data_IF_002281686765
#
_entry.id   IF_002281686765
#
_cell.length_a   1.000
_cell.length_b   1.000
_cell.length_c   1.000
_cell.angle_alpha   90.00
_cell.angle_beta   90.00
_cell.angle_gamma   90.00
#
_symmetry.space_group_name_H-M   'P 1'
#
loop_
_entity.id
_entity.type
_entity.pdbx_description
1 polymer ?
#
# COMPACT_ATOMS: atom_id res chain seq x y z
N UNK A 1 40.60 8.94 11.99
CA UNK A 1 40.01 9.19 10.97
C UNK A 1 40.25 10.75 10.24
N UNK A 2 40.27 10.64 8.62
CA UNK A 2 40.01 12.27 8.09
C UNK A 2 38.71 12.59 8.64
N UNK A 3 38.70 14.13 8.58
CA UNK A 3 36.85 14.68 8.64
C UNK A 3 36.42 14.00 7.81
N UNK A 4 36.27 13.57 6.73
CA UNK A 4 34.97 13.17 5.26
C UNK A 4 34.64 11.62 5.63
N UNK A 5 35.37 11.23 6.58
CA UNK A 5 34.90 9.79 6.08
C UNK A 5 34.22 9.59 7.99
N UNK A 6 34.36 10.68 8.88
CA UNK A 6 33.88 10.64 10.46
C UNK A 6 32.18 10.18 10.22
N UNK A 7 31.86 9.46 11.09
CA UNK A 7 30.08 9.20 11.09
C UNK A 7 29.88 10.62 11.46
N UNK A 8 27.90 10.69 11.45
CA UNK A 8 27.43 11.08 11.84
C UNK A 8 26.62 10.55 13.01
N UNK A 9 26.32 11.59 14.19
CA UNK A 9 25.74 10.96 14.97
C UNK A 9 24.53 11.64 15.52
N UNK A 10 23.59 10.96 15.44
CA UNK A 10 22.14 11.87 15.40
C UNK A 10 21.62 10.57 17.49
N UNK A 11 21.37 11.75 18.05
CA UNK A 11 21.03 11.32 19.23
C UNK A 11 19.42 12.41 19.32
N UNK A 12 18.78 10.69 19.42
CA UNK A 12 17.04 11.06 19.64
C UNK A 12 16.47 10.41 20.72
N UNK A 13 17.51 10.54 21.91
CA UNK A 13 16.90 9.63 23.31
C UNK A 13 16.78 10.98 24.20
N UNK A 14 16.90 10.55 25.28
CA UNK A 14 16.42 11.99 26.69
C UNK A 14 17.21 12.93 26.49
N UNK A 15 16.06 13.75 26.39
CA UNK A 15 17.02 15.51 26.19
C UNK A 15 17.46 15.90 27.48
N UNK A 16 17.53 15.15 28.51
CA UNK A 16 18.50 15.75 29.30
C UNK A 16 19.66 15.30 29.87
N UNK A 17 20.18 14.15 28.56
CA UNK A 17 21.11 13.41 27.80
C UNK A 17 21.84 14.00 26.99
N UNK A 18 21.24 15.21 26.39
CA UNK A 18 21.98 15.36 24.73
C UNK A 18 23.18 16.11 24.98
N UNK A 19 23.04 17.37 25.67
CA UNK A 19 24.01 18.20 26.02
C UNK A 19 25.09 17.52 26.52
N UNK A 20 25.40 16.76 27.42
CA UNK A 20 25.89 15.49 28.20
C UNK A 20 26.71 14.65 27.08
N UNK A 21 25.84 13.79 25.62
CA UNK A 21 26.42 13.65 24.98
C UNK A 21 27.43 14.15 23.76
N UNK A 22 26.72 15.21 23.81
CA UNK A 22 27.19 16.27 22.84
C UNK A 22 28.66 16.75 23.25
N UNK A 23 28.44 16.76 24.45
CA UNK A 23 30.10 17.51 25.16
C UNK A 23 31.15 16.94 24.97
N UNK A 24 30.62 15.69 24.62
CA UNK A 24 31.48 14.15 24.81
C UNK A 24 31.91 13.82 23.32
N UNK A 25 30.92 13.93 22.19
CA UNK A 25 31.55 13.58 20.68
C UNK A 25 31.45 14.87 20.10
N UNK A 26 30.89 15.69 19.86
CA UNK A 26 30.86 16.74 19.55
C UNK A 26 32.48 16.93 19.00
N UNK A 27 33.27 16.98 19.47
CA UNK A 27 34.82 17.23 19.19
C UNK A 27 35.25 15.95 18.54
N UNK A 28 34.82 14.94 18.17
CA UNK A 28 35.35 13.80 17.17
C UNK A 28 34.32 13.68 16.09
N UNK A 29 32.93 13.99 16.17
CA UNK A 29 32.24 13.41 15.28
C UNK A 29 31.20 14.56 15.17
N UNK A 30 30.52 14.90 13.61
CA UNK A 30 29.25 15.78 13.27
C UNK A 30 28.09 15.12 14.61
N UNK A 31 27.60 15.54 15.26
CA UNK A 31 26.66 15.41 16.29
C UNK A 31 25.47 16.06 16.28
N UNK A 32 24.55 15.59 16.18
CA UNK A 32 23.36 16.31 15.58
C UNK A 32 21.56 15.71 16.73
N UNK A 33 21.54 16.92 17.35
CA UNK A 33 20.16 16.02 18.27
C UNK A 33 18.97 16.53 17.43
N UNK A 34 18.23 15.30 17.51
CA UNK A 34 16.69 15.03 17.22
C UNK A 34 15.83 14.87 18.56
N UNK A 35 14.36 14.93 18.76
CA UNK A 35 13.56 14.77 19.41
C UNK A 35 13.54 13.55 19.85
N UNK A 36 13.14 13.35 21.02
CA UNK A 36 13.04 12.00 21.71
C UNK A 36 12.34 10.69 20.89
N UNK A 37 12.77 10.39 20.43
CA UNK A 37 11.36 9.01 19.84
C UNK A 37 11.12 7.87 20.52
N UNK A 38 10.98 7.82 21.73
CA UNK A 38 10.07 7.75 22.65
C UNK A 38 10.50 8.60 24.07
N UNK A 39 9.43 9.42 23.88
CA UNK A 39 9.91 10.46 25.56
C UNK A 39 8.38 9.58 26.64
N UNK A 40 7.91 8.30 26.33
CA UNK A 40 7.37 7.36 27.14
C UNK A 40 7.60 6.26 26.74
N UNK A 41 7.16 5.61 27.26
CA UNK A 41 7.14 4.07 27.35
C UNK A 41 6.35 3.51 26.87
N UNK A 42 4.80 4.28 26.70
CA UNK A 42 3.75 3.87 25.57
C UNK A 42 3.83 4.68 24.32
N UNK A 43 4.71 5.97 24.09
CA UNK A 43 4.91 6.68 23.54
C UNK A 43 5.69 6.96 22.40
N UNK A 44 5.48 6.45 20.75
CA UNK A 44 6.97 6.38 19.95
C UNK A 44 6.51 7.42 19.15
N UNK A 45 7.61 8.67 18.92
CA UNK A 45 7.66 9.68 18.02
C UNK A 45 8.71 9.57 16.98
N UNK A 46 8.17 9.54 15.84
CA UNK A 46 9.62 9.75 15.08
C UNK A 46 10.09 10.74 14.23
N UNK A 47 8.93 11.71 13.89
CA UNK A 47 8.95 12.67 12.90
C UNK A 47 10.45 13.57 12.66
N UNK A 48 10.97 13.60 13.99
CA UNK A 48 11.91 14.57 14.16
C UNK A 48 12.86 13.82 13.64
N UNK A 49 13.05 12.93 14.70
CA UNK A 49 14.05 12.12 14.25
C UNK A 49 14.65 11.74 12.47
N UNK A 50 13.56 11.25 11.63
CA UNK A 50 13.61 11.27 10.31
C UNK A 50 13.34 12.40 9.82
N UNK A 51 13.16 14.02 9.86
CA UNK A 51 13.82 15.38 9.99
C UNK A 51 14.96 15.03 9.83
N UNK A 52 15.64 14.73 10.41
CA UNK A 52 17.20 14.77 10.52
C UNK A 52 17.59 14.04 9.59
N UNK A 53 16.96 12.51 9.57
CA UNK A 53 17.87 11.89 8.47
C UNK A 53 17.28 12.55 7.10
N UNK A 54 16.51 12.92 6.93
CA UNK A 54 16.03 13.41 5.76
C UNK A 54 17.32 14.60 5.21
N UNK A 55 17.44 15.45 6.13
CA UNK A 55 18.33 16.54 5.70
C UNK A 55 19.70 15.92 5.50
N UNK A 56 20.07 14.65 6.13
CA UNK A 56 21.46 14.39 6.11
C UNK A 56 21.58 13.66 4.58
N UNK A 57 20.01 12.71 4.45
CA UNK A 57 20.53 12.46 3.19
C UNK A 57 20.75 13.31 2.07
N UNK A 58 19.71 14.69 1.76
CA UNK A 58 19.66 15.82 1.32
C UNK A 58 20.97 16.44 1.03
N UNK A 59 21.70 16.71 1.81
CA UNK A 59 23.28 17.26 2.21
C UNK A 59 24.66 16.13 1.57
N UNK A 60 24.19 15.20 2.03
CA UNK A 60 25.62 13.86 1.55
C UNK A 60 24.76 12.94 0.86
N UNK A 61 24.04 12.72 0.36
CA UNK A 61 23.41 11.50 -0.49
C UNK A 61 23.39 12.56 -1.64
N UNK A 62 22.49 13.38 -1.63
CA UNK A 62 21.74 13.76 -3.04
C UNK A 62 22.65 14.98 -3.48
N UNK A 63 23.23 15.67 -2.83
CA UNK A 63 24.62 16.60 -3.34
C UNK A 63 25.60 16.07 -4.07
N UNK A 64 25.38 14.65 -4.13
CA UNK A 64 27.03 13.66 -4.49
C UNK A 64 26.35 13.39 -5.62
N UNK A 65 25.35 13.13 -6.15
CA UNK A 65 24.79 12.12 -7.59
C UNK A 65 25.24 13.36 -8.07
N UNK A 66 26.18 12.64 -9.54
CA UNK A 66 26.79 13.27 -10.73
C UNK A 66 25.80 13.80 -11.39
N UNK A 67 25.68 15.47 -11.70
CA UNK A 67 25.23 15.99 -12.55
C UNK A 67 23.90 16.81 -11.60
N UNK A 68 23.47 16.26 -10.73
CA UNK A 68 22.23 16.82 -10.03
C UNK A 68 22.47 18.43 -9.47
N UNK A 69 23.80 18.66 -9.51
CA UNK A 69 24.08 20.55 -8.89
C UNK A 69 23.66 21.20 -10.57
N UNK A 70 24.07 20.42 -11.67
CA UNK A 70 23.77 21.19 -12.77
C UNK A 70 21.88 21.45 -13.09
N UNK A 71 21.43 20.42 -12.63
CA UNK A 71 19.84 19.99 -13.08
C UNK A 71 19.36 21.09 -11.67
N UNK A 72 19.94 21.07 -10.44
CA UNK A 72 18.92 21.88 -9.38
C UNK A 72 19.32 23.66 -9.92
N UNK A 73 20.63 23.68 -10.92
CA UNK A 73 20.80 25.47 -11.41
C UNK A 73 19.42 25.47 -12.35
N UNK A 74 19.13 24.34 -13.33
CA UNK A 74 17.89 24.88 -14.12
C UNK A 74 16.26 24.99 -13.34
N UNK A 75 15.77 24.33 -12.33
CA UNK A 75 15.13 24.73 -11.91
C UNK A 75 14.54 25.53 -10.31
N UNK A 76 13.15 25.80 -10.26
CA UNK A 76 13.02 26.73 -8.92
C UNK A 76 12.40 26.02 -8.43
N UNK A 77 12.13 25.19 -8.21
CA UNK A 77 11.34 24.28 -6.85
C UNK A 77 12.68 23.26 -6.73
N UNK A 78 12.72 22.67 -5.70
CA UNK A 78 13.48 21.97 -4.37
C UNK A 78 13.58 20.84 -4.97
N UNK A 79 14.55 20.02 -5.41
CA UNK A 79 14.74 18.62 -5.49
C UNK A 79 14.44 17.97 -4.80
N UNK A 80 13.35 16.90 -4.49
CA UNK A 80 12.88 16.38 -3.29
C UNK A 80 12.85 14.42 -3.56
N UNK A 81 13.39 13.94 -2.33
CA UNK A 81 12.84 13.00 -2.61
C UNK A 81 11.71 12.12 -2.84
N UNK A 82 11.36 11.25 -4.39
CA UNK A 82 10.37 10.84 -4.58
C UNK A 82 8.86 10.27 -3.09
N UNK A 83 9.81 9.81 -2.05
CA UNK A 83 8.88 9.76 -0.95
C UNK A 83 8.91 10.71 -0.06
N UNK A 84 9.20 11.33 0.08
CA UNK A 84 9.22 12.69 0.45
C UNK A 84 7.82 13.59 -0.02
N UNK A 85 7.72 13.46 -1.26
CA UNK A 85 6.54 14.23 -2.46
C UNK A 85 5.51 13.35 -2.16
N UNK A 86 5.51 11.88 -2.25
CA UNK A 86 4.34 11.35 -2.36
C UNK A 86 3.93 11.37 -0.51
N UNK A 87 4.25 11.53 0.37
CA UNK A 87 4.31 11.96 1.69
C UNK A 87 3.37 13.29 1.67
N UNK A 88 3.19 13.86 1.07
CA UNK A 88 2.90 15.83 0.88
C UNK A 88 1.92 15.75 0.04
N UNK A 89 1.60 14.51 -0.95
CA UNK A 89 0.37 14.29 -1.49
C UNK A 89 -0.79 13.72 -0.44
N UNK A 90 0.04 12.49 0.02
CA UNK A 90 -0.98 11.90 1.33
C UNK A 90 -1.57 12.73 2.25
N UNK A 91 -0.78 13.50 3.04
CA UNK A 91 -1.71 14.36 3.68
C UNK A 91 -1.92 15.79 3.49
N UNK A 92 -2.09 15.81 2.34
CA UNK A 92 -2.70 16.35 1.37
C UNK A 92 -4.34 16.25 1.39
N UNK A 93 -4.32 14.57 0.75
CA UNK A 93 -5.64 14.00 0.68
C UNK A 93 -6.14 13.79 1.61
N UNK A 94 -5.80 13.55 3.13
CA UNK A 94 -6.30 13.08 4.34
C UNK A 94 -6.54 14.44 4.80
N UNK A 95 -6.12 15.32 4.77
CA UNK A 95 -6.12 16.64 4.89
C UNK A 95 -7.73 17.06 4.53
N UNK A 96 -7.71 17.02 3.04
CA UNK A 96 -8.68 17.49 2.39
C UNK A 96 -10.26 17.13 2.41
N UNK A 97 -10.14 15.70 2.67
CA UNK A 97 -10.81 14.77 2.85
C UNK A 97 -11.41 14.64 4.18
N UNK A 98 -10.76 14.90 5.49
CA UNK A 98 -10.98 14.47 7.15
C UNK A 98 -10.75 13.18 6.84
N UNK A 99 -10.27 12.09 6.16
CA UNK A 99 -10.50 11.10 6.24
C UNK A 99 -8.78 10.34 6.54
N UNK A 100 -8.63 8.83 6.56
CA UNK A 100 -7.43 8.32 6.93
C UNK A 100 -7.27 8.10 5.34
N UNK A 101 -5.98 8.28 4.75
CA UNK A 101 -5.49 7.81 3.31
C UNK A 101 -4.13 6.54 3.67
N UNK A 102 -4.52 5.68 2.84
CA UNK A 102 -2.70 4.96 3.22
C UNK A 102 -2.64 4.94 1.47
N UNK A 103 -1.43 5.40 1.15
CA UNK A 103 -0.56 4.76 -0.37
C UNK A 103 0.00 3.94 -0.11
N UNK A 104 0.35 3.26 -1.27
CA UNK A 104 0.83 2.13 -1.37
C UNK A 104 1.96 2.48 -2.77
N UNK A 105 3.04 2.41 -2.75
CA UNK A 105 3.95 2.61 -4.53
C UNK A 105 5.12 1.08 -3.91
N UNK A 106 4.70 -0.03 -5.38
CA UNK A 106 5.64 -1.40 -5.96
C UNK A 106 6.59 -0.41 -6.48
N UNK A 107 7.50 -0.39 -6.29
CA UNK A 107 8.71 -0.26 -7.41
C UNK A 107 9.30 -1.31 -8.02
N UNK A 108 10.69 -1.72 -8.89
CA UNK A 108 11.95 -2.27 -9.02
C UNK A 108 12.29 -2.92 -7.83
N UNK A 109 12.74 -1.57 -6.98
CA UNK A 109 13.77 -1.97 -5.99
C UNK A 109 13.11 -2.00 -4.40
N UNK A 110 11.68 -1.26 -4.39
CA UNK A 110 11.66 -0.68 -3.22
C UNK A 110 10.12 -1.00 -3.27
N UNK A 111 9.53 -1.24 -2.07
CA UNK A 111 8.27 -0.98 -1.92
C UNK A 111 8.44 0.44 -0.51
N UNK A 112 7.17 0.94 -0.55
CA UNK A 112 7.02 2.11 0.17
C UNK A 112 5.46 1.96 0.48
N UNK A 113 5.16 2.38 1.93
CA UNK A 113 3.49 2.74 2.46
C UNK A 113 3.69 4.13 3.31
N UNK A 114 2.43 4.85 2.77
CA UNK A 114 2.38 6.11 3.23
C UNK A 114 1.29 6.40 4.17
N UNK A 115 1.31 6.24 5.30
CA UNK A 115 0.00 6.50 5.84
C UNK A 115 -0.42 8.07 6.74
N UNK A 116 -1.63 8.68 6.37
CA UNK A 116 -2.12 10.11 6.77
C UNK A 116 -3.75 9.79 7.32
N UNK A 117 -3.69 10.58 8.49
CA UNK A 117 -4.93 10.39 9.16
C UNK A 117 -4.98 12.59 9.80
N UNK A 118 -6.23 13.06 9.06
CA UNK A 118 -6.54 14.76 9.43
C UNK A 118 -5.09 15.28 9.48
N UNK A 119 -4.67 15.77 10.59
CA UNK A 119 -3.90 17.16 10.72
C UNK A 119 -2.39 16.60 10.57
N UNK A 120 -2.54 15.04 11.29
CA UNK A 120 -1.31 14.53 11.87
C UNK A 120 -0.12 14.58 10.64
N UNK A 121 1.03 14.05 11.09
CA UNK A 121 2.14 13.86 10.47
C UNK A 121 1.87 12.74 9.26
N UNK A 122 2.81 12.41 8.09
CA UNK A 122 2.46 11.01 7.41
C UNK A 122 3.08 10.58 8.28
N UNK A 123 2.84 9.18 8.18
CA UNK A 123 3.55 8.06 8.40
C UNK A 123 4.45 7.29 7.51
N UNK A 124 5.82 6.79 7.38
CA UNK A 124 6.42 6.18 6.10
C UNK A 124 6.96 5.06 6.63
N UNK A 125 6.73 4.26 6.03
CA UNK A 125 7.85 3.00 5.74
C UNK A 125 7.88 2.47 4.19
N UNK A 126 9.16 2.19 4.51
CA UNK A 126 10.07 1.94 3.52
C UNK A 126 10.89 1.07 3.26
N UNK A 127 10.37 -0.13 2.40
CA UNK A 127 11.48 -1.43 2.11
C UNK A 127 12.37 -0.77 1.20
N UNK A 128 13.38 -0.68 1.52
CA UNK A 128 14.56 -0.42 0.12
C UNK A 128 15.24 -1.80 -0.50
N UNK A 129 14.89 -3.11 -0.48
CA UNK A 129 15.41 -4.53 -0.36
C UNK A 129 13.76 -5.18 -1.16
N UNK A 130 12.75 -4.63 -0.85
CA UNK A 130 11.38 -5.20 -1.44
C UNK A 130 10.75 -5.02 -2.78
N UNK A 131 10.82 -5.63 -3.99
CA UNK A 131 10.33 -4.77 -5.17
C UNK A 131 10.16 -5.90 -5.98
N UNK A 132 9.60 -5.87 -7.76
CA UNK A 132 9.17 -6.65 -8.65
C UNK A 132 10.30 -6.60 -9.11
N UNK A 133 11.26 -5.85 -9.60
CA UNK A 133 12.43 -6.06 -10.21
C UNK A 133 14.03 -6.07 -9.37
N UNK A 134 14.43 -5.06 -9.30
CA UNK A 134 16.00 -5.42 -8.66
C UNK A 134 16.00 -5.70 -7.32
N UNK A 135 14.73 -5.68 -6.85
CA UNK A 135 14.68 -6.40 -5.24
C UNK A 135 13.69 -7.86 -4.97
N UNK A 136 13.92 -8.51 -6.11
CA UNK A 136 13.47 -9.59 -6.46
C UNK A 136 14.41 -10.40 -5.74
N UNK A 137 15.59 -10.72 -5.68
CA UNK A 137 16.23 -11.50 -4.44
C UNK A 137 16.20 -11.51 -2.90
N UNK A 138 15.84 -10.40 -2.62
CA UNK A 138 15.83 -10.43 -1.20
C UNK A 138 13.85 -11.03 -0.46
N UNK A 139 13.55 -10.49 -1.89
CA UNK A 139 11.85 -11.10 -1.64
C UNK A 139 11.64 -12.88 -2.04
N UNK A 140 12.62 -13.14 -2.50
CA UNK A 140 12.91 -14.17 -2.79
C UNK A 140 13.47 -14.90 -1.44
N UNK A 141 14.65 -14.11 -0.90
CA UNK A 141 14.81 -14.79 0.37
C UNK A 141 14.12 -14.69 1.52
N UNK A 142 13.11 -14.31 1.58
CA UNK A 142 12.18 -13.84 2.50
C UNK A 142 11.04 -14.94 2.40
N UNK A 143 10.82 -15.44 1.11
CA UNK A 143 9.51 -16.15 0.49
C UNK A 143 9.67 -17.74 0.22
N UNK A 144 9.00 -18.50 -0.05
CA UNK A 144 9.08 -19.70 -0.68
C UNK A 144 8.22 -20.04 -2.22
N UNK A 145 8.52 -20.58 -2.76
CA UNK A 145 8.07 -20.98 -4.18
C UNK A 145 6.54 -21.14 -4.09
N UNK A 146 6.07 -21.59 -3.26
CA UNK A 146 4.67 -21.77 -2.22
C UNK A 146 4.11 -20.71 -2.16
N UNK A 147 4.49 -19.56 -1.72
CA UNK A 147 4.16 -18.37 -1.71
C UNK A 147 3.91 -17.22 -2.40
N UNK A 148 4.30 -17.28 -3.54
CA UNK A 148 4.70 -16.93 -4.86
C UNK A 148 3.40 -17.62 -5.83
N UNK A 149 4.01 -18.46 -5.92
CA UNK A 149 3.44 -19.94 -7.27
C UNK A 149 1.90 -19.62 -6.49
N UNK A 150 1.81 -20.07 -5.40
CA UNK A 150 0.31 -19.91 -4.80
C UNK A 150 -1.23 -18.54 -5.36
N UNK A 151 -0.30 -17.74 -6.21
CA UNK A 151 -1.16 -16.98 -6.36
C UNK A 151 -1.22 -16.43 -7.91
N UNK A 152 -0.22 -17.04 -8.66
CA UNK A 152 -0.44 -17.82 -10.07
C UNK A 152 -2.01 -18.80 -10.38
N UNK A 153 -2.83 -18.32 -11.08
CA UNK A 153 -4.17 -18.89 -11.53
C UNK A 153 -3.23 -20.29 -12.03
N UNK A 154 -4.24 -21.26 -11.72
CA UNK A 154 -3.74 -22.98 -12.54
C UNK A 154 -4.10 -22.31 -13.89
N UNK A 155 -3.42 -23.14 -14.98
CA UNK A 155 -4.00 -23.27 -16.39
C UNK A 155 -5.26 -23.71 -16.39
N UNK A 156 -6.38 -23.46 -17.39
CA UNK A 156 -7.06 -24.54 -18.14
C UNK A 156 -7.04 -25.73 -18.12
N UNK A 157 -7.74 -26.82 -17.66
CA UNK A 157 -7.85 -28.43 -18.27
C UNK A 157 -7.68 -27.95 -19.67
N UNK A 158 -5.97 -28.65 -20.27
CA UNK A 158 -5.47 -29.08 -21.47
C UNK A 158 -3.99 -27.65 -21.45
N UNK A 159 -3.99 -26.44 -21.24
CA UNK A 159 -2.97 -25.84 -21.37
C UNK A 159 -1.69 -26.64 -19.91
N UNK A 160 -1.34 -27.82 -21.03
CA UNK A 160 0.55 -28.18 -19.84
C UNK A 160 0.78 -27.65 -18.20
N UNK A 161 0.19 -28.33 -17.49
CA UNK A 161 0.45 -28.90 -16.38
C UNK A 161 1.99 -29.17 -16.50
N UNK A 162 2.87 -28.23 -16.16
CA UNK A 162 4.03 -27.90 -16.61
C UNK A 162 5.15 -26.47 -17.38
N UNK A 163 4.85 -25.89 -16.67
CA UNK A 163 6.62 -25.47 -16.70
C UNK A 163 7.17 -25.59 -15.18
N UNK A 164 8.34 -26.07 -15.06
CA UNK A 164 9.58 -26.68 -14.54
C UNK A 164 9.26 -25.28 -13.39
N UNK A 165 9.21 -25.42 -11.87
CA UNK A 165 9.61 -24.11 -11.12
C UNK A 165 11.15 -23.72 -11.68
N UNK A 166 11.95 -23.57 -12.00
CA UNK A 166 13.17 -23.69 -12.37
C UNK A 166 12.56 -22.50 -13.50
N UNK A 167 12.26 -22.77 -14.51
CA UNK A 167 11.68 -21.94 -15.62
C UNK A 167 11.03 -20.83 -15.15
N UNK A 168 10.00 -20.57 -13.99
CA UNK A 168 9.54 -19.57 -13.53
C UNK A 168 10.42 -18.58 -12.76
N UNK A 169 12.02 -19.29 -11.93
CA UNK A 169 12.55 -18.41 -11.27
C UNK A 169 13.50 -17.80 -12.62
N UNK A 170 14.34 -18.41 -13.45
CA UNK A 170 14.59 -17.89 -14.83
C UNK A 170 14.24 -16.61 -15.16
N UNK A 171 12.42 -16.71 -15.52
CA UNK A 171 11.83 -15.52 -16.08
C UNK A 171 12.01 -14.33 -14.56
N UNK A 172 11.95 -14.92 -13.62
CA UNK A 172 12.70 -13.56 -12.05
C UNK A 172 13.71 -12.88 -12.20
N UNK A 173 13.98 -13.78 -12.48
CA UNK A 173 16.03 -13.61 -12.52
C UNK A 173 16.03 -12.49 -13.68
N UNK A 174 15.31 -12.56 -14.80
CA UNK A 174 15.41 -11.56 -16.07
C UNK A 174 15.30 -10.20 -15.57
N UNK A 175 13.74 -10.63 -15.14
CA UNK A 175 13.37 -9.01 -14.28
C UNK A 175 13.76 -8.50 -13.21
N UNK A 176 14.83 -8.91 -12.38
CA UNK A 176 16.15 -8.76 -11.29
C UNK A 176 17.30 -8.00 -12.51
N UNK A 177 17.40 -8.76 -13.69
CA UNK A 177 18.40 -7.81 -14.09
C UNK A 177 18.10 -6.67 -15.08
N UNK A 178 16.76 -6.81 -15.07
CA UNK A 178 16.50 -5.96 -16.68
C UNK A 178 14.94 -5.47 -16.20
N UNK A 179 14.40 -4.42 -15.25
CA UNK A 179 13.39 -4.07 -14.23
C UNK A 179 12.63 -3.55 -15.73
N UNK A 180 13.00 -2.85 -16.44
CA UNK A 180 12.45 -2.32 -17.53
C UNK A 180 11.96 -3.71 -19.01
N UNK A 181 12.36 -4.65 -18.39
CA UNK A 181 11.52 -5.82 -19.48
C UNK A 181 9.74 -6.09 -19.28
N UNK A 182 9.38 -5.87 -20.34
CA UNK A 182 7.69 -6.20 -19.84
C UNK A 182 7.57 -7.40 -19.86
N UNK A 183 6.42 -7.95 -19.15
CA UNK A 183 6.29 -9.18 -18.85
C UNK A 183 5.72 -9.73 -20.71
N UNK A 184 6.34 -10.66 -21.27
CA UNK A 184 6.08 -11.61 -22.35
C UNK A 184 4.84 -12.18 -22.14
N UNK A 185 4.23 -12.67 -21.25
CA UNK A 185 2.96 -13.76 -21.36
C UNK A 185 2.46 -13.93 -20.36
N UNK A 186 0.96 -13.98 -19.88
CA UNK A 186 0.44 -14.10 -18.95
C UNK A 186 0.72 -14.79 -17.35
N UNK A 187 1.76 -15.77 -17.89
CA UNK A 187 2.55 -16.39 -16.91
C UNK A 187 3.30 -15.54 -15.97
N UNK A 188 4.19 -14.92 -16.85
CA UNK A 188 4.90 -13.96 -16.14
C UNK A 188 5.00 -12.55 -15.55
N UNK A 189 3.69 -11.76 -16.26
CA UNK A 189 2.76 -11.02 -15.48
C UNK A 189 1.83 -11.65 -14.41
N UNK A 190 1.54 -12.88 -14.16
CA UNK A 190 0.93 -13.18 -12.88
C UNK A 190 1.84 -13.07 -11.94
N UNK A 191 3.07 -14.01 -12.56
CA UNK A 191 4.53 -14.06 -11.15
C UNK A 191 4.97 -12.60 -10.57
N UNK A 192 4.62 -11.61 -12.13
CA UNK A 192 5.37 -10.61 -11.38
C UNK A 192 4.35 -9.88 -10.18
N UNK A 193 3.05 -9.89 -10.56
CA UNK A 193 1.99 -9.50 -10.25
C UNK A 193 1.91 -10.20 -8.20
N UNK A 194 2.10 -11.61 -8.43
CA UNK A 194 2.47 -12.48 -7.40
C UNK A 194 3.94 -11.45 -6.46
N UNK A 195 4.44 -11.80 -6.77
CA UNK A 195 5.59 -10.39 -6.09
C UNK A 195 5.49 -9.55 -6.05
N UNK A 196 4.39 -8.38 -6.37
CA UNK A 196 4.19 -7.24 -5.62
C UNK A 196 3.58 -7.53 -4.75
N UNK A 197 2.72 -8.58 -4.42
CA UNK A 197 1.20 -8.99 -3.28
C UNK A 197 2.27 -9.81 -1.99
N UNK A 198 3.59 -10.18 -2.32
CA UNK A 198 4.07 -10.86 -1.19
C UNK A 198 5.19 -9.71 -0.81
N UNK A 199 5.50 -8.62 -2.01
CA UNK A 199 6.17 -7.22 -1.19
C UNK A 199 5.66 -6.95 -0.55
N UNK A 200 3.79 -6.04 -0.47
CA UNK A 200 3.11 -5.11 0.05
C UNK A 200 3.23 -6.33 1.40
N UNK A 201 2.72 -7.44 1.58
CA UNK A 201 2.78 -8.45 2.87
C UNK A 201 4.05 -8.02 3.62
N UNK A 202 5.03 -8.43 3.24
CA UNK A 202 6.55 -8.30 4.20
C UNK A 202 6.62 -7.06 4.52
N UNK A 203 6.54 -5.85 3.83
CA UNK A 203 6.20 -4.17 4.12
C UNK A 203 5.50 -4.29 5.23
N UNK A 204 4.11 -4.83 5.17
CA UNK A 204 2.67 -4.24 5.90
C UNK A 204 3.60 -5.04 7.47
N UNK A 205 4.18 -6.58 7.41
CA UNK A 205 4.18 -7.13 8.80
C UNK A 205 5.67 -6.31 9.30
N UNK A 206 6.30 -5.98 8.32
CA UNK A 206 7.79 -5.18 8.97
C UNK A 206 7.16 -3.97 9.87
N UNK A 207 6.74 -3.14 9.25
CA UNK A 207 5.52 -1.80 9.71
C UNK A 207 5.41 -1.78 11.28
N UNK A 208 4.52 -3.27 11.59
CA UNK A 208 3.99 -3.16 12.74
C UNK A 208 3.08 -1.93 12.70
N UNK A 209 1.62 -2.86 12.54
CA UNK A 209 0.34 -2.20 12.63
C UNK A 209 0.07 -1.15 13.56
N UNK A 210 1.07 -1.34 14.82
CA UNK A 210 0.32 -0.07 15.62
C UNK A 210 1.12 1.72 15.20
N UNK A 211 2.04 1.38 14.34
CA UNK A 211 2.41 2.67 13.57
C UNK A 211 1.14 3.54 12.93
N UNK A 212 0.73 2.85 11.87
CA UNK A 212 -1.07 3.16 11.16
C UNK A 212 -2.09 3.59 11.84
N UNK A 213 -2.50 2.78 13.50
CA UNK A 213 -3.33 2.83 14.31
C UNK A 213 -3.59 4.06 14.98
N UNK A 214 -2.62 4.90 15.02
CA UNK A 214 -2.84 5.86 15.76
C UNK A 214 -3.37 6.29 17.16
N UNK A 215 -3.68 7.54 17.68
CA UNK A 215 -3.16 7.30 19.30
C UNK A 215 -4.78 6.53 20.44
N UNK A 216 -5.64 6.19 19.39
CA UNK A 216 -7.30 5.85 19.66
C UNK A 216 -7.14 4.41 19.32
N UNK A 217 -6.10 3.91 18.57
CA UNK A 217 -6.01 2.33 18.96
C UNK A 217 -4.95 1.36 19.93
N UNK A 218 -5.32 2.08 21.10
CA UNK A 218 -4.44 1.34 21.50
C UNK A 218 -5.59 0.09 22.19
N UNK A 219 -4.65 -1.08 22.52
CA UNK A 219 -5.90 -2.32 22.70
C UNK A 219 -6.53 -3.00 22.19
N UNK A 220 -6.11 -3.83 21.08
CA UNK A 220 -6.79 -4.90 20.57
C UNK A 220 -5.58 -5.86 20.03
N UNK A 221 -4.85 -6.78 20.17
CA UNK A 221 -4.09 -8.03 19.48
C UNK A 221 -4.30 -8.09 18.49
N UNK A 222 -5.24 -6.89 17.23
CA UNK A 222 -5.77 -7.77 15.55
C UNK A 222 -4.37 -7.49 15.19
N UNK A 223 -3.98 -8.79 14.21
CA UNK A 223 -3.08 -8.28 13.43
C UNK A 223 -3.25 -7.97 11.94
N UNK A 224 -4.18 -7.11 12.05
CA UNK A 224 -4.93 -6.45 10.96
C UNK A 224 -4.83 -5.08 10.71
N UNK A 225 -4.89 -4.65 9.06
CA UNK A 225 -4.60 -3.55 8.84
C UNK A 225 -5.88 -2.57 9.14
N UNK A 226 -5.69 -1.55 10.27
CA UNK A 226 -6.92 -0.73 10.14
C UNK A 226 -7.42 0.00 9.15
N UNK A 227 -8.76 0.19 9.29
CA UNK A 227 -9.60 0.66 7.80
C UNK A 227 -9.02 2.37 7.92
N UNK A 228 -8.85 2.09 6.29
CA UNK A 228 -8.21 3.55 5.57
C UNK A 228 -9.61 3.80 4.43
N UNK A 229 -9.86 4.78 4.62
CA UNK A 229 -11.90 5.28 3.68
C UNK A 229 -10.76 5.67 2.36
N UNK A 230 -9.57 5.55 1.98
CA UNK A 230 -8.90 5.96 1.00
C UNK A 230 -7.71 5.36 0.53
N UNK A 231 -7.44 4.51 -0.57
CA UNK A 231 -6.21 3.70 -0.72
C UNK A 231 -5.82 4.30 -2.29
N UNK A 232 -4.33 4.20 -2.51
CA UNK A 232 -3.92 4.86 -3.38
C UNK A 232 -2.70 4.23 -3.82
N UNK A 233 -2.87 3.84 -5.28
CA UNK A 233 -2.14 2.51 -5.50
C UNK A 233 -0.85 3.40 -6.51
N UNK A 234 0.09 3.16 -6.44
CA UNK A 234 1.11 3.21 -6.94
C UNK A 234 2.12 2.84 -7.45
N UNK A 235 3.31 3.07 -8.31
CA UNK A 235 4.18 1.94 -8.40
C UNK A 235 4.48 0.72 -9.99
N UNK A 236 5.86 0.72 -10.51
CA UNK A 236 5.12 0.35 -12.13
C UNK A 236 4.17 -0.79 -12.05
N UNK A 237 4.32 -2.27 -11.45
CA UNK A 237 3.09 -2.95 -11.55
C UNK A 237 2.07 -2.72 -11.11
N UNK A 238 1.86 -2.16 -10.63
CA UNK A 238 -0.16 -1.38 -9.96
C UNK A 238 -0.29 -0.27 -10.84
N UNK A 239 0.60 0.51 -11.84
CA UNK A 239 0.52 1.12 -12.64
C UNK A 239 0.16 0.62 -14.02
N UNK A 240 0.92 -0.08 -13.90
CA UNK A 240 1.26 -0.89 -15.27
C UNK A 240 -0.10 -2.07 -15.66
N UNK A 241 -0.83 -2.80 -14.99
CA UNK A 241 -1.58 -3.66 -14.90
C UNK A 241 -2.58 -3.50 -15.91
N UNK A 242 -2.28 -4.76 -16.45
CA UNK A 242 -3.66 -4.50 -17.84
C UNK A 242 -4.93 -3.91 -17.91
N UNK A 243 -5.43 -4.53 -16.68
CA UNK A 243 -6.99 -4.60 -16.05
C UNK A 243 -6.89 -3.78 -14.75
N UNK A 244 -8.01 -2.69 -14.60
CA UNK A 244 -8.21 -2.32 -13.07
C UNK A 244 -8.36 -3.33 -12.11
N UNK A 245 -8.90 -4.28 -12.33
CA UNK A 245 -9.28 -5.45 -11.32
C UNK A 245 -8.15 -6.24 -11.15
N UNK A 246 -6.69 -6.45 -11.92
CA UNK A 246 -5.64 -6.88 -11.54
C UNK A 246 -5.11 -5.99 -10.22
N UNK A 247 -5.21 -4.36 -10.53
CA UNK A 247 -4.56 -3.39 -9.25
C UNK A 247 -5.00 -3.67 -8.52
N UNK A 248 -6.71 -3.97 -8.17
CA UNK A 248 -7.56 -3.86 -7.05
C UNK A 248 -7.09 -5.38 -6.74
N UNK A 249 -7.13 -6.14 -7.36
CA UNK A 249 -6.19 -7.52 -6.59
C UNK A 249 -5.30 -7.70 -6.33
N UNK A 250 -4.12 -7.06 -6.63
CA UNK A 250 -2.56 -7.14 -5.84
C UNK A 250 -2.78 -6.20 -4.97
N UNK A 251 -4.14 -5.28 -4.63
CA UNK A 251 -3.72 -4.59 -3.43
C UNK A 251 -4.82 -5.15 -2.43
N UNK A 252 -5.94 -5.53 -2.75
CA UNK A 252 -6.72 -6.77 -2.09
C UNK A 252 -6.17 -8.12 -1.11
N UNK A 253 -5.13 -8.63 -2.36
CA UNK A 253 -4.41 -9.62 -1.62
C UNK A 253 -3.29 -9.60 -0.66
N UNK A 254 -2.71 -8.21 -1.16
CA UNK A 254 -0.94 -7.46 -0.45
C UNK A 254 -1.13 -6.82 0.41
N UNK A 255 -2.62 -6.40 0.63
CA UNK A 255 -3.14 -5.26 1.82
C UNK A 255 -3.58 -5.82 2.95
N UNK A 256 -4.73 -6.83 2.54
CA UNK A 256 -5.48 -7.35 3.15
C UNK A 256 -6.34 -6.29 3.95
N UNK A 257 -7.03 -5.19 3.52
CA UNK A 257 -7.54 -4.03 3.85
C UNK A 257 -8.73 -4.43 4.48
N UNK A 258 -9.41 -3.51 5.57
CA UNK A 258 -10.38 -4.35 6.23
C UNK A 258 -11.29 -2.46 6.26
N UNK A 259 -13.12 -2.79 6.20
CA UNK A 259 -13.45 -2.00 6.07
C UNK A 259 -14.19 -1.68 4.87
N UNK A 260 -14.15 -0.64 4.73
CA UNK A 260 -14.66 0.48 3.49
C UNK A 260 -13.45 1.44 2.90
N UNK A 261 -13.47 1.00 1.88
CA UNK A 261 -12.22 1.97 1.34
C UNK A 261 -12.68 1.86 -0.03
N UNK A 262 -11.93 3.49 -0.47
CA UNK A 262 -12.26 3.89 -1.99
C UNK A 262 -11.22 4.01 -2.51
N UNK A 263 -10.75 2.82 -3.66
CA UNK A 263 -9.52 2.72 -4.29
C UNK A 263 -8.99 3.95 -5.48
N UNK A 264 -7.93 4.05 -5.35
CA UNK A 264 -7.24 5.68 -6.67
C UNK A 264 -5.96 4.70 -7.11
N UNK A 265 -6.00 4.88 -8.41
CA UNK A 265 -4.43 4.27 -9.02
C UNK A 265 -3.82 5.64 -9.05
N UNK A 266 -2.78 5.71 -9.06
CA UNK A 266 -1.73 6.56 -10.00
C UNK A 266 -1.32 6.07 -11.27
N UNK A 267 -2.41 6.03 -12.12
CA UNK A 267 -2.22 5.05 -13.46
C UNK A 267 -0.69 6.14 -14.40
N UNK A 268 -0.12 7.16 -14.32
CA UNK A 268 0.62 7.65 -15.12
C UNK A 268 1.92 8.06 -14.57
N UNK A 269 1.76 7.83 -13.14
CA UNK A 269 3.01 7.80 -12.22
C UNK A 269 3.51 9.39 -11.82
N UNK A 270 2.54 10.01 -11.77
CA UNK A 270 2.58 11.72 -11.31
C UNK A 270 2.34 12.01 -9.94
N UNK A 271 1.67 11.58 -8.99
CA UNK A 271 1.86 11.74 -7.79
C UNK A 271 3.21 12.29 -6.77
N UNK A 272 4.07 11.50 -6.99
CA UNK A 272 5.48 12.09 -6.41
C UNK A 272 5.58 13.77 -7.40
N UNK A 273 6.07 13.87 -8.46
CA UNK A 273 5.72 14.73 -9.01
C UNK A 273 5.08 16.24 -8.37
N UNK A 274 3.48 15.85 -8.27
CA UNK A 274 2.58 16.72 -7.79
C UNK A 274 3.03 17.42 -6.31
N UNK A 275 3.10 16.44 -5.74
CA UNK A 275 4.31 16.59 -4.33
C UNK A 275 5.18 17.22 -4.34
N UNK A 276 5.83 17.76 -5.44
CA UNK A 276 7.05 18.48 -5.89
C UNK A 276 6.26 19.55 -5.79
N UNK A 277 5.67 19.34 -6.92
CA UNK A 277 4.81 21.02 -7.74
C UNK A 277 4.04 21.85 -6.61
N UNK A 278 3.52 21.14 -5.05
CA UNK A 278 2.84 21.92 -4.12
C UNK A 278 3.58 22.85 -3.25
N UNK A 279 4.70 22.77 -3.94
CA UNK A 279 5.79 23.86 -3.53
C UNK A 279 5.81 24.88 -4.30
N UNK A 280 5.74 24.93 -5.50
CA UNK A 280 5.87 26.05 -6.31
C UNK A 280 4.13 26.52 -6.75
N UNK A 281 3.15 25.50 -6.86
CA UNK A 281 2.27 26.07 -7.34
C UNK A 281 0.80 24.74 -6.01
N UNK A 282 1.01 25.36 -4.93
CA UNK A 282 -0.29 24.76 -4.35
C UNK A 282 -1.50 23.83 -4.76
N UNK A 283 -2.36 25.26 -5.59
CA UNK A 283 -3.57 25.75 -6.02
C UNK A 283 -3.27 24.61 -7.22
N UNK A 284 -2.71 24.46 -8.19
CA UNK A 284 -2.44 24.12 -9.25
C UNK A 284 -2.57 22.17 -8.80
N UNK A 285 -1.59 22.41 -7.68
CA UNK A 285 -1.43 20.77 -7.13
C UNK A 285 -2.90 20.33 -6.50
N UNK A 286 -3.58 21.26 -5.86
CA UNK A 286 -4.54 20.69 -5.20
C UNK A 286 -5.98 20.38 -6.37
N UNK A 287 -5.85 21.14 -7.09
CA UNK A 287 -6.90 21.24 -8.73
C UNK A 287 -6.26 19.82 -9.36
N UNK A 288 -4.99 19.19 -9.66
CA UNK A 288 -4.83 18.14 -10.06
C UNK A 288 -4.92 16.76 -9.67
N UNK A 289 -4.99 16.77 -8.19
CA UNK A 289 -5.25 15.64 -7.22
C UNK A 289 -6.85 15.33 -6.85
N UNK A 290 -7.47 16.79 -7.47
CA UNK A 290 -9.21 16.85 -7.10
C UNK A 290 -9.66 16.14 -8.30
N UNK A 291 -8.85 16.03 -9.24
CA UNK A 291 -9.42 16.04 -11.23
C UNK A 291 -9.31 14.81 -11.31
N UNK A 292 -8.82 13.81 -12.14
CA UNK A 292 -9.36 12.72 -13.08
C UNK A 292 -7.84 11.83 -13.14
N UNK A 293 -6.91 12.60 -12.30
CA UNK A 293 -5.41 12.34 -12.71
C UNK A 293 -5.11 10.83 -11.58
N UNK A 294 -5.78 10.79 -10.68
CA UNK A 294 -6.59 9.48 -9.74
C UNK A 294 -7.44 8.93 -10.42
N UNK A 295 -7.38 7.61 -11.20
CA UNK A 295 -8.13 6.79 -11.66
C UNK A 295 -8.73 6.25 -10.41
N UNK A 296 -10.15 6.18 -10.06
CA UNK A 296 -10.86 6.15 -9.54
C UNK A 296 -11.56 4.29 -9.83
N UNK A 297 -10.48 3.67 -9.15
CA UNK A 297 -11.03 1.99 -9.68
C UNK A 297 -12.48 1.57 -8.56
N UNK A 298 -12.91 2.53 -7.55
CA UNK A 298 -14.24 2.09 -6.68
C UNK A 298 -14.10 1.88 -5.55
N UNK A 299 -15.51 1.44 -5.55
CA UNK A 299 -15.36 1.09 -3.65
C UNK A 299 -15.00 -0.46 -3.28
N UNK A 300 -14.07 -1.01 -2.45
CA UNK A 300 -14.15 -1.84 -1.68
C UNK A 300 -14.64 -1.90 -0.41
N UNK A 301 -15.49 -3.16 -0.24
CA UNK A 301 -15.67 -3.66 1.38
C UNK A 301 -15.62 -4.45 2.03
N UNK A 302 -14.69 -4.94 2.47
CA UNK A 302 -13.90 -5.89 3.51
C UNK A 302 -14.35 -6.01 5.00
N UNK A 303 -15.20 -6.96 4.67
CA UNK A 303 -16.02 -7.58 6.18
C UNK A 303 -14.80 -8.88 6.83
N UNK A 304 -14.14 -7.98 8.00
CA UNK A 304 -13.09 -8.86 8.94
C UNK A 304 -13.61 -9.95 9.48
N UNK A 305 -13.29 -10.98 9.38
CA UNK A 305 -14.11 -12.01 10.33
C UNK A 305 -13.89 -13.50 9.59
N UNK A 306 -14.23 -14.76 10.07
CA UNK A 306 -13.55 -16.01 9.66
C UNK A 306 -15.09 -16.82 9.94
N UNK A 307 -15.47 -17.14 8.49
CA UNK A 307 -16.54 -18.27 9.05
C UNK A 307 -16.13 -19.65 7.65
N UNK A 308 -17.49 -20.63 8.28
CA UNK A 308 -17.39 -21.70 7.10
C UNK A 308 -17.48 -21.39 5.97
N UNK A 309 -16.40 -21.88 5.08
CA UNK A 309 -17.16 -21.46 3.13
C UNK A 309 -18.52 -21.78 2.93
N UNK A 310 -18.70 -20.60 2.42
CA UNK A 310 -21.02 -20.82 2.00
C UNK A 310 -21.41 -19.85 2.86
N UNK A 311 -21.24 -20.07 4.19
CA UNK A 311 -21.73 -18.84 5.27
C UNK A 311 -22.17 -18.00 4.96
N UNK A 312 -23.03 -17.08 5.31
CA UNK A 312 -23.27 -15.32 4.93
C UNK A 312 -22.23 -14.62 5.78
N UNK A 313 -21.23 -13.70 4.80
CA UNK A 313 -20.62 -13.04 5.27
C UNK A 313 -21.02 -11.54 5.74
N UNK A 314 -21.66 -11.17 5.02
CA UNK A 314 -22.38 -10.29 4.28
C UNK A 314 -23.58 -9.97 3.44
N UNK A 315 -24.35 -9.34 3.90
CA UNK A 315 -26.07 -8.90 2.92
C UNK A 315 -25.99 -7.36 3.22
N UNK A 316 -26.44 -7.18 1.70
CA UNK A 316 -26.66 -5.71 1.43
C UNK A 316 -28.05 -5.28 0.67
N UNK A 317 -28.47 -4.24 0.97
CA UNK A 317 -29.47 -4.04 0.03
C UNK A 317 -28.75 -2.57 -0.56
N UNK A 318 -29.12 -2.79 -2.06
CA UNK A 318 -28.63 -1.33 -3.12
C UNK A 318 -29.77 -0.71 -3.41
N UNK A 319 -29.52 0.88 -2.85
CA UNK A 319 -30.90 1.59 -4.01
C UNK A 319 -30.36 2.28 -5.03
N UNK A 320 -31.07 1.91 -5.99
CA UNK A 320 -30.92 3.17 -7.26
C UNK A 320 -31.65 4.52 -6.97
N UNK A 321 -30.80 5.75 -8.10
CA UNK A 321 -32.02 7.00 -7.82
C UNK A 321 -33.48 7.11 -7.71
N UNK A 322 -34.20 6.13 -8.29
CA UNK A 322 -35.13 5.74 -9.05
C UNK A 322 -36.40 5.14 -7.89
N UNK A 323 -35.49 4.95 -6.98
CA UNK A 323 -36.42 4.52 -5.09
C UNK A 323 -36.26 2.71 -5.67
N UNK A 324 -35.81 2.30 -6.81
CA UNK A 324 -35.72 1.18 -6.97
C UNK A 324 -34.77 -0.10 -6.06
N UNK A 325 -34.17 -1.13 -5.95
CA UNK A 325 -33.01 -1.65 -5.28
C UNK A 325 -33.40 -3.26 -4.86
N UNK A 326 -32.50 -4.09 -5.33
CA UNK A 326 -32.11 -5.40 -4.29
C UNK A 326 -31.12 -5.73 -3.56
N UNK A 327 -31.58 -6.87 -2.91
CA UNK A 327 -30.93 -7.93 -1.74
C UNK A 327 -29.71 -8.28 -2.44
N UNK A 328 -28.70 -8.69 -1.59
CA UNK A 328 -27.39 -9.40 -2.22
C UNK A 328 -27.19 -10.19 -0.89
N UNK A 329 -27.15 -11.86 -0.62
CA UNK A 329 -26.25 -12.07 0.02
C UNK A 329 -24.45 -12.58 -0.34
N UNK A 330 -23.48 -12.02 0.28
CA UNK A 330 -22.18 -12.53 -0.08
C UNK A 330 -21.65 -13.49 0.95
N UNK A 331 -21.34 -14.43 0.12
CA UNK A 331 -21.07 -15.91 1.06
C UNK A 331 -19.40 -15.40 1.52
N UNK A 332 -19.09 -16.38 2.75
CA UNK A 332 -17.56 -16.53 3.10
C UNK A 332 -16.63 -17.59 2.17
N UNK A 333 -15.77 -16.68 1.76
CA UNK A 333 -14.49 -17.15 0.67
C UNK A 333 -15.02 -16.76 -0.71
N UNK A 334 -15.84 -15.62 -0.93
CA UNK A 334 -16.52 -15.17 -2.24
C UNK A 334 -15.85 -13.88 -2.39
N UNK A 335 -16.16 -13.02 -3.46
CA UNK A 335 -15.44 -11.90 -3.81
C UNK A 335 -17.21 -12.03 -4.92
N UNK A 336 -17.54 -10.57 -4.50
CA UNK A 336 -18.59 -10.42 -5.16
C UNK A 336 -18.22 -8.72 -6.20
N UNK A 337 -18.46 -8.54 -7.33
CA UNK A 337 -18.17 -7.53 -7.80
C UNK A 337 -19.45 -7.42 -8.46
N UNK A 338 -19.87 -5.75 -8.11
CA UNK A 338 -21.04 -4.72 -8.72
C UNK A 338 -20.70 -3.66 -9.53
N UNK A 339 -21.63 -3.90 -11.06
CA UNK A 339 -21.05 -2.65 -11.81
C UNK A 339 -21.93 -1.66 -11.56
N UNK A 340 -20.70 -0.57 -11.26
CA UNK A 340 -21.00 1.08 -10.13
C UNK A 340 -19.87 1.55 -10.82
N UNK A 341 -20.37 2.25 -12.33
CA UNK A 341 -19.47 3.22 -13.11
C UNK A 341 -18.54 4.36 -12.19
N UNK A 342 -17.75 4.54 -12.83
CA UNK A 342 -17.31 5.95 -12.31
C UNK A 342 -18.29 7.32 -13.25
N UNK A 343 -17.85 8.32 -11.53
CA UNK A 343 -18.87 9.35 -11.42
C UNK A 343 -20.21 8.91 -11.12
N UNK A 344 -20.50 7.84 -10.63
CA UNK A 344 -21.62 7.50 -9.96
C UNK A 344 -21.69 6.90 -8.38
N UNK A 345 -22.41 6.97 -7.70
CA UNK A 345 -22.84 7.33 -6.20
C UNK A 345 -24.14 6.19 -5.93
N UNK A 346 -24.47 5.95 -4.78
CA UNK A 346 -25.40 4.81 -4.53
C UNK A 346 -25.15 4.36 -3.03
N UNK A 347 -26.23 4.10 -2.51
CA UNK A 347 -26.66 4.04 -0.96
C UNK A 347 -26.72 2.39 -0.37
N UNK A 348 -25.57 2.05 0.23
CA UNK A 348 -25.89 0.82 0.76
C UNK A 348 -26.47 0.79 1.91
N UNK A 349 -27.31 0.11 2.55
CA UNK A 349 -27.64 -0.56 3.62
C UNK A 349 -27.06 -2.01 4.00
N UNK A 350 -25.74 -2.11 4.88
CA UNK A 350 -24.68 -2.91 5.20
C UNK A 350 -25.48 -3.54 6.88
N UNK A 351 -25.30 -5.28 6.37
CA UNK A 351 -25.80 -6.10 7.65
C UNK A 351 -24.38 -7.43 7.69
N UNK A 352 -23.61 -7.01 8.31
CA UNK A 352 -22.59 -7.84 8.49
C UNK A 352 -22.84 -9.17 9.13
N UNK A 353 -22.72 -10.51 8.86
CA UNK A 353 -22.93 -11.43 9.74
C UNK A 353 -22.54 -11.21 11.44
N UNK A 354 -22.58 -11.96 12.72
CA UNK A 354 -22.15 -11.73 13.82
C UNK A 354 -20.67 -11.31 14.43
N UNK A 355 -19.98 -12.16 13.81
CA UNK A 355 -18.46 -12.51 13.57
C UNK A 355 -17.83 -11.37 12.46
N UNK A 356 -18.65 -10.82 11.59
CA UNK A 356 -17.62 -9.60 10.78
C UNK A 356 -18.14 -8.25 10.80
N UNK A 357 -16.84 -7.96 10.89
CA UNK A 357 -16.55 -6.12 11.06
C UNK A 357 -16.10 -5.51 10.10
N UNK A 358 -16.94 -4.14 9.79
CA UNK A 358 -16.75 -3.62 8.53
C UNK A 358 -16.18 -2.19 8.54
N UNK A 359 -15.69 -2.10 9.91
CA UNK A 359 -15.26 -0.70 10.42
C UNK A 359 -16.49 0.19 11.33
N UNK A 360 -17.46 -0.45 11.50
CA UNK A 360 -17.73 -0.16 12.72
C UNK A 360 -18.43 -0.58 13.41
N UNK A 361 -17.60 -2.14 13.94
CA UNK A 361 -17.76 -2.74 15.19
C UNK A 361 -18.57 -4.21 14.96
N UNK A 362 -18.16 -5.66 15.53
CA UNK A 362 -18.94 -6.75 15.03
C UNK A 362 -20.33 -7.19 14.70
N UNK A 363 -20.42 -6.95 13.73
CA UNK A 363 -21.83 -7.33 13.43
C UNK A 363 -23.26 -5.99 13.59
N UNK A 364 -22.31 -5.18 13.35
CA UNK A 364 -23.07 -3.67 13.56
C UNK A 364 -23.38 -3.05 11.83
N UNK A 365 -24.77 -3.07 11.78
CA UNK A 365 -25.20 -2.81 10.42
C UNK A 365 -24.70 -1.15 10.35
N UNK A 366 -24.92 -0.59 9.07
CA UNK A 366 -24.30 0.51 8.88
C UNK A 366 -24.62 1.00 6.95
N UNK A 367 -25.25 2.47 7.35
CA UNK A 367 -25.58 2.51 5.85
C UNK A 367 -24.58 3.66 5.57
N UNK A 368 -24.22 3.89 4.20
CA UNK A 368 -23.20 3.88 3.62
C UNK A 368 -23.52 4.21 1.74
N UNK A 369 -22.90 5.77 1.94
CA UNK A 369 -22.99 6.07 0.28
C UNK A 369 -21.50 5.75 -0.44
N UNK A 370 -21.51 5.04 -1.68
CA UNK A 370 -20.13 4.14 -2.01
C UNK A 370 -19.89 4.98 -3.62
N UNK A 371 -18.78 4.86 -3.83
CA UNK A 371 -18.54 5.66 -5.00
C UNK A 371 -18.11 4.93 -6.01
N UNK A 372 -18.49 4.55 -7.08
CA UNK A 372 -18.07 3.78 -8.22
C UNK A 372 -17.02 4.61 -8.88
N UNK A 373 -16.11 3.00 -9.81
CA UNK A 373 -15.29 3.13 -10.42
C UNK A 373 -15.13 2.25 -11.61
N UNK A 374 -13.93 2.10 -12.19
CA UNK A 374 -13.89 1.55 -12.89
C UNK A 374 -13.81 -0.01 -13.16
N UNK A 375 -13.69 -0.46 -11.96
CA UNK A 375 -14.00 -1.73 -11.66
C UNK A 375 -15.36 -1.84 -10.73
N UNK A 376 -15.90 -0.94 -10.10
CA UNK A 376 -17.00 -0.73 -9.32
C UNK A 376 -17.48 -0.99 -7.93
N UNK A 377 -18.04 -1.39 -7.72
CA UNK A 377 -17.99 -1.83 -5.95
C UNK A 377 -17.89 -3.59 -5.71
N UNK A 378 -16.87 -3.65 -5.09
CA UNK A 378 -16.27 -5.03 -4.54
C UNK A 378 -16.72 -5.12 -3.21
N UNK A 379 -16.93 -6.33 -2.65
CA UNK A 379 -17.59 -6.69 -1.62
C UNK A 379 -16.50 -8.47 -1.58
N UNK A 380 -15.21 -8.25 -0.90
CA UNK A 380 -14.42 -8.97 -0.69
C UNK A 380 -14.40 -9.93 0.50
N UNK A 381 -15.44 -10.76 0.34
CA UNK A 381 -15.87 -12.05 1.65
C UNK A 381 -15.05 -12.89 2.32
N UNK A 382 -13.66 -12.85 1.53
CA UNK A 382 -12.56 -13.99 1.78
C UNK A 382 -12.05 -14.48 2.72
N UNK A 383 -12.50 -13.32 4.47
CA UNK A 383 -11.90 -13.23 5.41
C UNK A 383 -10.78 -12.56 5.38
N UNK A 384 -10.37 -12.37 6.57
CA UNK A 384 -9.16 -11.70 7.31
C UNK A 384 -8.67 -12.15 8.42
N UNK A 385 -7.47 -12.75 8.75
CA UNK A 385 -6.43 -12.79 7.65
C UNK A 385 -7.00 -13.79 6.09
N UNK A 386 -6.43 -13.62 5.46
CA UNK A 386 -6.60 -14.55 3.88
C UNK A 386 -6.88 -15.73 4.56
N UNK A 387 -7.58 -16.94 4.24
CA UNK A 387 -7.25 -18.18 4.62
C UNK A 387 -5.94 -18.70 3.64
N UNK A 388 -4.70 -18.93 3.85
CA UNK A 388 -3.69 -19.15 3.03
C UNK A 388 -3.20 -20.63 3.03
N UNK A 389 -3.93 -21.03 3.76
CA UNK A 389 -2.99 -22.55 3.73
C UNK A 389 -3.38 -23.68 2.53
N UNK A 390 -3.25 -24.60 3.11
CA UNK A 390 -3.46 -25.97 1.72
C UNK A 390 -1.82 -26.07 0.51
N UNK A 391 -2.16 -27.51 -0.21
CA UNK A 391 -1.08 -27.06 -0.78
C UNK A 391 -0.82 -25.75 -2.32
N UNK A 392 0.25 -26.73 -2.79
CA UNK A 392 0.09 -25.42 -4.14
C UNK A 392 -1.29 -25.70 -4.66
N UNK A 393 -1.45 -26.79 -5.40
CA UNK A 393 -2.92 -27.16 -6.02
C UNK A 393 -3.94 -26.32 -5.57
N UNK A 394 -4.27 -26.42 -4.06
CA UNK A 394 -5.59 -26.22 -3.47
C UNK A 394 -5.31 -24.07 -3.75
N UNK A 395 -4.10 -24.20 -3.68
CA UNK A 395 -4.03 -22.03 -3.13
C UNK A 395 -4.16 -21.59 -4.72
N UNK A 396 -4.09 -22.66 -5.81
CA UNK A 396 -4.19 -21.87 -7.30
C UNK A 396 -5.55 -22.09 -7.99
N UNK A 397 -5.95 -23.18 -7.18
CA UNK A 397 -7.32 -22.82 -7.80
C UNK A 397 -8.39 -22.04 -7.16
N UNK A 398 -7.86 -22.01 -5.31
CA UNK A 398 -8.74 -20.80 -5.06
C UNK A 398 -7.86 -19.38 -5.44
N UNK A 399 -7.19 -19.29 -6.32
CA UNK A 399 -6.90 -18.08 -6.84
C UNK A 399 -7.57 -17.58 -7.60
N UNK A 400 -7.90 -18.71 -9.10
CA UNK A 400 -8.61 -18.65 -9.93
C UNK A 400 -9.82 -18.41 -10.16
N UNK A 401 -10.36 -19.18 -9.05
CA UNK A 401 -11.83 -18.72 -8.72
C UNK A 401 -12.16 -17.49 -8.31
N UNK A 402 -11.39 -17.00 -7.55
CA UNK A 402 -11.26 -15.60 -7.16
C UNK A 402 -11.20 -14.18 -8.36
N UNK A 403 -10.33 -14.58 -9.37
CA UNK A 403 -9.95 -13.89 -10.54
C UNK A 403 -10.95 -14.05 -11.13
N UNK A 404 -11.81 -14.81 -11.19
CA UNK A 404 -12.98 -15.07 -12.39
C UNK A 404 -14.05 -14.44 -11.93
N UNK A 405 -14.37 -14.32 -10.40
CA UNK A 405 -15.30 -13.78 -9.45
C UNK A 405 -15.12 -12.22 -9.65
N UNK A 406 -13.89 -11.43 -9.53
CA UNK A 406 -13.27 -10.39 -9.73
C UNK A 406 -14.01 -10.27 -11.43
N UNK A 407 -13.98 -10.41 -12.23
CA UNK A 407 -14.36 -10.63 -13.76
C UNK A 407 -13.13 -10.49 -14.57
N UNK A 408 -12.04 -10.98 -14.06
CA UNK A 408 -10.54 -10.45 -14.51
C UNK A 408 -9.64 -11.56 -15.19
#
# INVERSE_FOLDING_TARGET
MPAAERPVVIFAGNAAAADRVGALLSSVVEYRIAGNVRPASSLTQIDAAQAVLEDLFRDRRLARVPGLGTVKGWTRAPILPTIEALSRVVRFLARQSGRRVLSVDVGAANTVLVAASGPRAAQTVVRTDLGTGTGLDQLLAHRTPLDLFGWVAGNREGETAGRHPAALVDALATYQLRPSVRPQSPEHLALLQAAAREALRLTLAQAGLALFAGDGLTAAGSRLLPPFETIVLGGGVLREAPTPSQAVMIALDGLQPTGVSHLLRDRVGLVPAIGVLAEAAPAVAADLLSGPLLESLGTVIVPAGSARPGAEALRFRMTFPDGGGYNVNVEYGRIYREWLPAGQTTRLALHPARGFDIGFGPGKPAEITVRGGLVGLVIDARGRPLPLEGDLAARRARAQQWWSEMGA
#
